data_IF_584559078844
#
_entry.id   IF_584559078844
#
_cell.length_a   1.000
_cell.length_b   1.000
_cell.length_c   1.000
_cell.angle_alpha   90.00
_cell.angle_beta   90.00
_cell.angle_gamma   90.00
#
_symmetry.space_group_name_H-M   'P 1'
#
loop_
_entity.id
_entity.type
_entity.pdbx_description
1 polymer ?
#
# COMPACT_ATOMS: atom_id res chain seq x y z
N UNK A 1 -2.14 9.38 16.89
CA UNK A 1 -0.38 9.52 16.33
C UNK A 1 -0.25 10.19 14.86
N UNK A 2 0.75 10.87 15.06
CA UNK A 2 0.78 11.25 13.18
C UNK A 2 1.16 10.21 12.51
N UNK A 3 1.61 8.97 12.85
CA UNK A 3 2.10 8.39 12.02
C UNK A 3 0.92 7.57 11.08
N UNK A 4 -0.28 7.23 11.71
CA UNK A 4 -1.26 6.17 11.67
C UNK A 4 -2.21 7.68 10.59
N UNK A 5 -1.79 8.31 11.30
CA UNK A 5 -2.70 9.62 10.47
C UNK A 5 -2.35 9.61 8.87
N UNK A 6 -0.56 9.68 8.81
CA UNK A 6 -0.40 10.15 7.64
C UNK A 6 -0.08 8.66 6.81
N UNK A 7 -0.77 7.77 7.31
CA UNK A 7 -0.39 6.28 6.58
C UNK A 7 -1.87 6.49 6.09
N UNK A 8 -2.60 6.74 7.06
CA UNK A 8 -3.93 6.57 6.26
C UNK A 8 -4.60 7.45 5.36
N UNK A 9 -3.71 9.00 5.18
CA UNK A 9 -3.73 9.58 3.99
C UNK A 9 -2.88 9.71 2.97
N UNK A 10 -1.71 8.57 2.86
CA UNK A 10 -1.07 8.19 1.74
C UNK A 10 -2.07 7.16 1.41
N UNK A 11 -2.30 6.15 1.76
CA UNK A 11 -3.26 4.95 1.48
C UNK A 11 -4.05 5.60 0.76
N UNK A 12 -5.20 6.38 1.26
CA UNK A 12 -5.99 6.72 0.65
C UNK A 12 -6.09 7.70 -0.27
N UNK A 13 -4.90 8.39 -0.94
CA UNK A 13 -4.31 8.68 -1.89
C UNK A 13 -3.98 7.70 -2.71
N UNK A 14 -3.62 6.75 -2.39
CA UNK A 14 -3.19 5.65 -3.49
C UNK A 14 -4.40 4.88 -3.97
N UNK A 15 -5.26 4.79 -3.33
CA UNK A 15 -6.82 4.30 -3.70
C UNK A 15 -7.43 4.81 -4.80
N UNK A 16 -6.75 6.26 -4.59
CA UNK A 16 -8.01 7.76 -5.14
C UNK A 16 -6.71 7.23 -6.79
N UNK A 17 -5.80 7.56 -6.92
CA UNK A 17 -5.06 7.15 -7.88
C UNK A 17 -4.84 5.78 -8.94
N UNK A 18 -5.20 4.85 -8.04
CA UNK A 18 -5.27 3.47 -8.62
C UNK A 18 -6.80 2.99 -8.52
N UNK A 19 -7.72 3.09 -9.39
CA UNK A 19 -8.80 2.92 -9.25
C UNK A 19 -9.26 1.42 -9.36
N UNK A 20 -8.46 1.26 -10.05
CA UNK A 20 -8.55 -0.56 -10.26
C UNK A 20 -8.10 -1.48 -8.63
N UNK A 21 -7.25 -0.55 -8.12
CA UNK A 21 -6.40 -1.24 -7.01
C UNK A 21 -7.94 -1.68 -5.74
N UNK A 22 -8.18 -3.06 -5.48
CA UNK A 22 -9.18 -3.55 -4.20
C UNK A 22 -8.53 -3.54 -2.84
N UNK A 23 -7.28 -3.67 -2.81
CA UNK A 23 -6.66 -3.82 -1.32
C UNK A 23 -4.92 -4.16 -1.53
N UNK A 24 -4.42 -4.40 -0.67
CA UNK A 24 -3.60 -5.01 -0.44
C UNK A 24 -2.65 -5.25 0.63
N UNK A 25 -1.81 -6.11 1.02
CA UNK A 25 -1.18 -6.75 2.58
C UNK A 25 -0.04 -6.16 2.64
N UNK A 26 0.97 -5.38 3.71
CA UNK A 26 1.96 -5.68 3.82
C UNK A 26 2.43 -6.64 5.24
N UNK A 27 3.55 -7.08 4.56
CA UNK A 27 4.05 -8.21 5.12
C UNK A 27 5.64 -8.07 5.85
N UNK A 28 6.12 -8.86 6.43
CA UNK A 28 8.10 -8.66 7.20
C UNK A 28 8.01 -9.35 7.42
N UNK A 29 9.45 -9.67 6.42
CA UNK A 29 10.28 -10.66 6.56
C UNK A 29 11.89 -10.60 6.63
N UNK A 30 12.36 -11.01 7.45
CA UNK A 30 13.87 -10.80 7.63
C UNK A 30 13.86 -9.50 8.07
N UNK A 31 13.11 -8.49 8.23
CA UNK A 31 13.64 -7.03 8.88
C UNK A 31 13.13 -6.18 7.59
N UNK A 32 12.69 -6.96 6.49
CA UNK A 32 11.95 -5.94 5.31
C UNK A 32 10.95 -6.27 5.24
N UNK A 33 10.42 -5.24 4.44
CA UNK A 33 8.68 -4.94 4.81
C UNK A 33 8.51 -5.15 2.94
N UNK A 34 7.04 -5.69 2.88
CA UNK A 34 7.27 -6.02 0.91
C UNK A 34 5.24 -6.18 1.66
N UNK A 35 4.96 -5.97 0.14
CA UNK A 35 3.57 -5.80 -0.49
C UNK A 35 3.48 -7.06 -1.00
N UNK A 36 1.86 -7.85 -0.31
CA UNK A 36 1.69 -9.11 -0.87
C UNK A 36 0.05 -8.91 -0.93
N UNK A 37 -0.94 -9.79 -1.78
CA UNK A 37 -1.86 -9.93 -1.57
C UNK A 37 -2.65 -8.78 -2.12
N UNK A 38 -2.02 -8.55 -3.45
CA UNK A 38 -2.52 -6.76 -4.01
C UNK A 38 -3.84 -8.03 -4.59
N UNK A 39 -4.93 -6.87 -4.73
CA UNK A 39 -6.22 -7.46 -5.41
C UNK A 39 -6.56 -6.09 -5.90
N UNK A 40 -6.37 -6.11 -7.60
CA UNK A 40 -6.87 -5.74 -8.65
C UNK A 40 -8.04 -6.25 -9.60
N UNK A 41 -8.64 -5.29 -10.35
CA UNK A 41 -9.26 -5.89 -11.69
C UNK A 41 -9.21 -7.19 -12.08
N UNK A 42 -10.23 -8.05 -11.94
CA UNK A 42 -9.50 -9.24 -12.94
C UNK A 42 -8.99 -8.83 -14.94
N UNK A 43 -9.59 -7.50 -15.29
CA UNK A 43 -9.50 -6.57 -16.74
C UNK A 43 -7.77 -5.59 -16.91
N UNK A 44 -7.24 -6.35 -15.90
CA UNK A 44 -5.84 -5.56 -15.94
C UNK A 44 -4.97 -6.12 -16.88
N UNK A 45 -4.12 -5.51 -17.24
CA UNK A 45 -2.94 -6.47 -17.76
C UNK A 45 -1.50 -6.51 -16.75
N UNK A 46 -0.60 -7.49 -17.49
CA UNK A 46 0.23 -7.32 -16.54
C UNK A 46 0.97 -6.65 -16.03
N UNK A 47 1.45 -5.35 -17.24
CA UNK A 47 2.00 -4.14 -17.10
C UNK A 47 1.32 -3.17 -16.62
N UNK A 48 0.00 -2.67 -16.94
CA UNK A 48 -0.72 -2.44 -15.35
C UNK A 48 -0.96 -2.85 -13.91
N UNK A 49 -1.08 -4.33 -13.58
CA UNK A 49 -0.62 -4.85 -12.65
C UNK A 49 1.12 -4.49 -11.93
N UNK A 50 1.75 -4.21 -13.08
CA UNK A 50 3.23 -3.75 -12.86
C UNK A 50 3.42 -2.34 -11.97
N UNK A 51 2.55 -1.29 -13.00
CA UNK A 51 2.54 0.03 -12.68
C UNK A 51 1.96 0.29 -10.96
N UNK A 52 0.88 -0.61 -10.89
CA UNK A 52 0.00 -0.19 -9.75
C UNK A 52 1.17 -0.94 -8.63
N UNK A 53 1.74 -1.94 -8.68
CA UNK A 53 3.02 -2.55 -7.76
C UNK A 53 3.67 -1.77 -7.15
N UNK A 54 4.15 -1.08 -8.35
CA UNK A 54 5.43 0.16 -8.25
C UNK A 54 4.85 1.41 -7.59
N UNK A 55 3.64 2.30 -7.73
CA UNK A 55 3.14 2.88 -7.05
C UNK A 55 2.91 2.74 -5.75
N UNK A 56 2.19 1.10 -5.17
CA UNK A 56 2.22 0.95 -3.94
C UNK A 56 3.72 0.80 -3.13
N UNK A 57 4.55 0.37 -3.76
CA UNK A 57 5.62 -0.04 -3.36
C UNK A 57 6.73 1.86 -3.20
N UNK A 58 6.36 2.84 -4.28
CA UNK A 58 6.92 4.21 -3.88
C UNK A 58 6.09 4.66 -2.66
N UNK A 59 4.94 4.61 -2.55
CA UNK A 59 4.37 5.70 -1.82
C UNK A 59 4.87 4.81 -0.74
N UNK A 60 4.36 3.38 0.02
CA UNK A 60 5.28 3.37 1.04
C UNK A 60 6.44 4.07 1.55
N UNK A 61 7.37 3.29 0.34
CA UNK A 61 8.83 3.90 0.59
C UNK A 61 9.22 5.14 1.27
N UNK A 62 8.20 6.09 0.46
CA UNK A 62 8.59 7.39 0.89
C UNK A 62 8.16 7.60 2.07
N UNK A 63 6.69 6.54 2.98
CA UNK A 63 6.16 6.99 3.76
C UNK A 63 7.12 6.52 4.85
N UNK A 64 8.12 5.62 4.97
CA UNK A 64 9.20 5.47 5.24
C UNK A 64 10.24 5.78 6.16
N UNK A 65 10.39 6.74 4.27
CA UNK A 65 11.28 8.10 4.70
C UNK A 65 11.06 8.95 5.63
N UNK A 66 9.81 9.53 5.19
CA UNK A 66 9.32 10.67 6.08
C UNK A 66 8.95 10.17 7.88
N UNK A 67 8.85 9.05 7.96
CA UNK A 67 8.34 8.61 8.94
C UNK A 67 8.58 6.87 9.43
N UNK A 68 9.60 6.77 10.06
CA UNK A 68 10.48 5.11 9.97
C UNK A 68 9.71 4.33 11.04
N UNK A 69 9.38 5.14 12.27
CA UNK A 69 8.26 4.21 12.84
C UNK A 69 6.81 3.87 12.17
N UNK A 70 6.33 4.50 10.79
CA UNK A 70 5.43 3.90 10.50
C UNK A 70 5.48 2.53 10.05
N UNK A 71 6.98 1.63 9.75
CA UNK A 71 7.02 0.41 9.45
C UNK A 71 6.32 -0.63 10.16
N UNK A 72 6.65 -0.25 11.62
CA UNK A 72 5.85 -1.17 13.00
C UNK A 72 4.48 -1.31 12.86
N UNK A 73 4.01 0.16 12.64
CA UNK A 73 2.46 0.16 12.66
C UNK A 73 2.14 -0.67 10.92
N UNK A 74 2.74 -0.58 9.96
CA UNK A 74 2.27 -1.06 8.42
C UNK A 74 2.22 -2.75 8.86
N UNK A 75 3.32 -3.10 9.66
CA UNK A 75 3.64 -4.40 9.93
C UNK A 75 2.32 -5.44 9.90
N UNK A 76 2.21 -6.51 8.96
CA UNK A 76 1.08 -7.08 9.41
C UNK A 76 -0.05 -6.86 8.72
N UNK A 77 -0.23 -5.69 8.39
CA UNK A 77 -1.63 -4.73 7.96
C UNK A 77 -1.69 -5.25 6.46
N UNK A 78 -3.61 -5.30 6.33
CA UNK A 78 -3.98 -5.67 5.35
C UNK A 78 -4.91 -3.89 5.41
N UNK A 79 -4.86 -3.29 3.82
CA UNK A 79 -5.59 -2.31 3.78
C UNK A 79 -6.67 -3.06 2.32
N UNK A 80 -7.50 -2.21 2.36
CA UNK A 80 -8.50 -2.51 1.62
C UNK A 80 -9.56 -1.48 1.11
N UNK A 81 -10.28 -1.28 -0.04
CA UNK A 81 -10.62 0.07 -0.35
C UNK A 81 -11.79 0.13 0.10
N UNK A 82 -12.83 0.62 0.88
CA UNK A 82 -13.95 1.69 1.41
C UNK A 82 -14.98 1.49 0.66
N UNK A 83 -15.88 0.82 0.51
CA UNK A 83 -17.16 0.48 -0.34
C UNK A 83 -18.31 1.29 0.18
N UNK A 84 -18.74 2.15 -0.26
CA UNK A 84 -19.91 3.00 0.29
C UNK A 84 -21.01 2.95 -0.83
#
# INVERSE_FOLDING_TARGET
>A
MKSQRLIQEQVQSLFTRCPDLCGFAVRAEAEELYVSDIGISPRLSAEQYGEIYQDIAQTLGELLEQEPQAGEWLRGKTFARTVH
#
